data_IF_051506014198
#
_entry.id   IF_051506014198
#
_cell.length_a   1.000
_cell.length_b   1.000
_cell.length_c   1.000
_cell.angle_alpha   90.00
_cell.angle_beta   90.00
_cell.angle_gamma   90.00
#
_symmetry.space_group_name_H-M   'P 1'
#
loop_
_entity.id
_entity.type
_entity.pdbx_description
1 polymer ?
#
# COMPACT_ATOMS: atom_id res chain seq x y z
N UNK A 1 0.09 5.53 10.46
CA UNK A 1 1.68 5.05 10.88
C UNK A 1 2.33 6.48 11.80
N UNK A 2 2.12 6.24 13.01
CA UNK A 2 3.15 7.42 13.56
C UNK A 2 4.27 7.98 13.47
N UNK A 3 4.28 8.99 13.60
CA UNK A 3 5.76 10.04 13.12
C UNK A 3 5.34 10.14 11.57
N UNK A 4 4.85 9.52 10.29
CA UNK A 4 4.61 10.12 8.95
C UNK A 4 3.37 10.95 8.93
N UNK A 5 2.74 11.46 9.23
CA UNK A 5 1.78 12.13 8.90
C UNK A 5 1.91 12.95 7.71
N UNK A 6 3.15 13.76 7.28
CA UNK A 6 2.82 13.89 5.95
C UNK A 6 3.09 12.77 4.88
N UNK A 7 3.70 12.12 4.80
CA UNK A 7 3.47 10.69 4.43
C UNK A 7 2.08 10.15 3.91
N UNK A 8 1.37 9.63 5.44
CA UNK A 8 0.42 9.12 5.31
C UNK A 8 -1.08 10.04 4.67
N UNK A 9 -1.02 11.47 4.82
CA UNK A 9 -1.65 12.28 4.29
C UNK A 9 -2.19 12.50 2.98
N UNK A 10 -0.52 11.69 1.88
CA UNK A 10 -0.17 12.18 0.84
C UNK A 10 -0.54 10.61 0.32
N UNK A 11 -0.52 9.68 0.53
CA UNK A 11 -1.30 8.54 0.69
C UNK A 11 -2.13 8.19 0.31
N UNK A 12 -3.32 9.09 1.42
CA UNK A 12 -4.75 9.03 1.65
C UNK A 12 -5.12 9.73 0.52
N UNK A 13 -4.52 10.88 0.51
CA UNK A 13 -4.55 12.22 -1.24
C UNK A 13 -4.67 11.11 -2.43
N UNK A 14 -4.19 10.36 -2.72
CA UNK A 14 -3.95 9.28 -4.06
C UNK A 14 -4.76 8.43 -3.97
N UNK A 15 -5.51 8.07 -2.70
CA UNK A 15 -6.88 6.77 -2.91
C UNK A 15 -8.06 7.99 -3.23
N UNK A 16 -8.27 9.20 -2.65
CA UNK A 16 -8.89 10.03 -3.14
C UNK A 16 -8.80 10.48 -4.84
N UNK A 17 -7.75 10.77 -5.24
CA UNK A 17 -7.47 11.39 -6.74
C UNK A 17 -8.06 10.21 -7.65
N UNK A 18 -7.78 8.69 -7.43
CA UNK A 18 -7.87 7.36 -7.55
C UNK A 18 -9.29 7.44 -8.32
N UNK A 19 -10.19 7.32 -7.28
CA UNK A 19 -11.51 7.78 -6.89
C UNK A 19 -12.11 8.36 -7.71
N UNK A 20 -11.94 9.75 -7.41
CA UNK A 20 -12.54 10.45 -8.54
C UNK A 20 -12.37 10.28 -10.36
N UNK A 21 -10.96 10.07 -10.41
CA UNK A 21 -10.29 9.76 -11.69
C UNK A 21 -10.93 8.53 -12.40
N UNK A 22 -11.50 8.09 -11.07
CA UNK A 22 -12.07 5.84 -11.80
C UNK A 22 -13.61 6.59 -12.40
N UNK A 23 -14.60 7.43 -11.84
CA UNK A 23 -15.24 7.75 -12.55
C UNK A 23 -15.41 8.67 -13.56
N UNK A 24 -14.14 9.99 -13.62
CA UNK A 24 -14.68 10.63 -14.43
C UNK A 24 -13.71 10.37 -16.15
N UNK A 25 -12.97 9.00 -15.79
CA UNK A 25 -12.63 8.22 -16.85
C UNK A 25 -13.70 7.20 -17.54
N UNK A 26 -14.48 6.61 -16.79
CA UNK A 26 -15.00 5.61 -16.90
C UNK A 26 -15.65 5.56 -18.04
N UNK A 27 -15.87 6.83 -18.57
CA UNK A 27 -17.27 6.77 -20.01
C UNK A 27 -15.86 6.91 -21.27
N UNK A 28 -14.67 6.79 -20.69
CA UNK A 28 -13.47 6.90 -21.69
C UNK A 28 -12.84 5.45 -21.51
N UNK A 29 -13.27 4.30 -20.92
CA UNK A 29 -12.97 3.30 -20.73
C UNK A 29 -11.75 3.12 -20.24
N UNK A 30 -11.19 3.84 -19.53
CA UNK A 30 -9.90 3.66 -18.55
C UNK A 30 -10.13 3.75 -17.47
N UNK A 31 -9.95 3.13 -16.79
CA UNK A 31 -9.48 2.20 -15.44
C UNK A 31 -8.63 2.61 -14.18
N UNK A 32 -8.66 3.29 -13.06
CA UNK A 32 -7.72 3.84 -12.38
C UNK A 32 -8.20 2.63 -10.87
N UNK A 33 -7.35 2.36 -10.36
CA UNK A 33 -7.36 1.43 -9.36
C UNK A 33 -5.83 2.13 -8.75
N UNK A 34 -5.82 1.62 -7.22
CA UNK A 34 -4.14 1.16 -6.03
C UNK A 34 -4.26 0.48 -6.02
N UNK A 35 -2.56 -0.21 -5.49
CA UNK A 35 -1.90 -0.83 -5.29
C UNK A 35 -1.45 -0.46 -3.54
N UNK A 36 -1.75 -1.22 -2.59
CA UNK A 36 -1.71 -1.14 -1.09
C UNK A 36 -0.81 -2.21 -0.39
N UNK A 37 0.50 -1.94 -0.70
CA UNK A 37 1.54 -2.93 0.34
C UNK A 37 1.68 -2.55 1.23
N UNK A 38 2.44 -3.78 2.16
CA UNK A 38 2.81 -3.17 3.41
C UNK A 38 4.23 -2.99 3.11
N UNK A 39 5.56 -3.62 4.20
CA UNK A 39 6.57 -3.11 4.02
C UNK A 39 7.09 -3.89 2.78
N UNK A 40 7.55 -3.95 1.79
CA UNK A 40 8.71 -4.59 0.81
C UNK A 40 9.80 -4.04 1.14
N UNK A 41 10.81 -5.22 1.08
CA UNK A 41 12.09 -5.42 0.62
C UNK A 41 12.68 -4.79 -0.08
N UNK A 42 12.98 -3.09 -0.20
CA UNK A 42 13.35 -2.57 -1.13
C UNK A 42 14.14 -1.19 -0.61
N UNK A 43 14.70 -0.49 -1.12
CA UNK A 43 15.78 0.58 -0.06
C UNK A 43 15.35 1.65 0.04
N UNK A 44 13.84 1.88 0.25
CA UNK A 44 13.39 2.66 0.59
C UNK A 44 12.83 2.34 2.23
N UNK A 45 13.24 1.06 2.32
CA UNK A 45 12.95 0.40 3.50
C UNK A 45 14.20 1.01 4.78
N UNK A 46 15.15 0.55 4.09
CA UNK A 46 16.41 1.10 5.09
C UNK A 46 15.69 2.16 5.37
N UNK A 47 15.38 3.36 4.69
CA UNK A 47 15.21 5.02 5.75
C UNK A 47 14.26 4.91 7.09
N UNK A 48 13.78 3.76 6.79
CA UNK A 48 13.15 3.72 8.19
C UNK A 48 13.58 3.25 9.50
N UNK A 49 15.15 3.05 8.90
CA UNK A 49 15.62 2.80 10.45
C UNK A 49 15.85 3.92 11.52
N UNK A 50 15.17 5.37 10.65
CA UNK A 50 15.52 6.57 11.85
C UNK A 50 14.12 6.70 12.85
N UNK A 51 13.30 5.74 12.68
CA UNK A 51 12.25 6.14 13.01
C UNK A 51 12.67 4.73 14.34
N UNK A 52 13.71 3.92 14.56
CA UNK A 52 13.84 2.89 15.74
C UNK A 52 14.00 3.98 17.08
N UNK A 53 14.83 5.07 16.77
CA UNK A 53 14.84 5.63 18.11
C UNK A 53 13.62 6.43 19.00
N UNK A 54 12.14 6.48 18.05
CA UNK A 54 10.98 6.63 18.39
C UNK A 54 9.89 5.07 19.05
N UNK A 55 10.33 4.30 18.03
CA UNK A 55 9.79 2.74 18.12
C UNK A 55 10.49 2.15 19.62
N UNK A 56 11.69 2.36 20.03
CA UNK A 56 12.03 1.44 21.15
C UNK A 56 11.80 2.22 22.30
N UNK A 57 10.98 3.75 22.49
CA UNK A 57 10.33 4.57 23.10
C UNK A 57 8.79 3.80 23.68
N UNK A 58 8.40 3.29 22.20
CA UNK A 58 6.71 2.91 22.21
C UNK A 58 6.60 1.77 21.75
N UNK A 59 6.96 0.69 22.33
CA UNK A 59 7.17 -0.77 21.87
C UNK A 59 5.61 -1.00 21.19
N UNK A 60 4.78 -0.82 22.00
CA UNK A 60 3.47 -1.02 21.07
C UNK A 60 3.19 -0.26 19.76
N UNK A 61 3.85 0.93 19.79
CA UNK A 61 3.72 1.57 18.47
C UNK A 61 4.14 0.42 17.06
N UNK A 62 5.12 -0.12 17.70
CA UNK A 62 5.87 -1.63 16.72
C UNK A 62 5.11 -3.08 16.11
N UNK A 63 4.08 -2.94 17.09
CA UNK A 63 3.28 -4.28 16.49
C UNK A 63 2.46 -3.61 15.40
N UNK A 64 2.18 -2.34 15.28
CA UNK A 64 1.42 -1.73 13.92
C UNK A 64 2.85 -2.20 12.67
N UNK A 65 3.91 -2.41 12.81
CA UNK A 65 4.40 -2.75 11.44
C UNK A 65 4.82 -4.55 11.26
N UNK A 66 3.86 -5.07 12.25
CA UNK A 66 3.97 -6.67 11.79
C UNK A 66 2.71 -7.14 11.24
N UNK A 67 3.03 -8.11 10.48
CA UNK A 67 2.32 -8.42 9.21
C UNK A 67 1.47 -10.10 9.91
N UNK A 68 0.56 -10.36 9.70
CA UNK A 68 -0.63 -11.24 9.97
C UNK A 68 0.19 -12.83 9.23
N UNK A 69 0.39 -12.54 7.99
CA UNK A 69 1.26 -13.27 7.83
C UNK A 69 3.36 -13.75 8.06
N UNK A 70 3.71 -14.93 8.26
CA UNK A 70 4.56 -15.49 8.96
C UNK A 70 6.03 -14.92 8.06
N UNK A 71 6.08 -13.51 7.59
CA UNK A 71 6.50 -12.85 7.28
C UNK A 71 7.31 -11.36 7.49
N UNK A 72 8.83 -10.95 7.28
CA UNK A 72 9.08 -10.33 7.83
C UNK A 72 8.49 -8.56 6.44
N UNK A 73 9.10 -8.98 5.62
CA UNK A 73 9.29 -7.99 4.24
C UNK A 73 8.32 -8.88 3.06
N UNK A 74 7.43 -8.19 2.01
CA UNK A 74 6.86 -8.49 1.19
C UNK A 74 8.06 -8.74 -0.29
N UNK A 75 8.28 -9.85 -0.75
CA UNK A 75 8.94 -9.44 -2.00
C UNK A 75 8.02 -8.31 -3.12
N UNK A 76 9.05 -7.96 -3.35
CA UNK A 76 8.86 -6.70 -4.65
C UNK A 76 7.95 -6.85 -5.87
N UNK A 77 8.32 -8.04 -6.15
CA UNK A 77 7.85 -9.43 -7.68
C UNK A 77 6.17 -9.34 -7.33
N UNK A 78 5.79 -9.73 -6.00
CA UNK A 78 4.40 -9.83 -5.52
C UNK A 78 3.68 -9.13 -5.80
N UNK A 79 4.49 -7.26 -5.08
CA UNK A 79 3.28 -6.27 -5.39
C UNK A 79 3.42 -6.15 -6.92
N UNK A 80 4.36 -6.54 -8.14
CA UNK A 80 4.44 -6.66 -9.32
C UNK A 80 3.21 -7.22 -9.76
N UNK A 81 3.45 -8.12 -9.17
CA UNK A 81 2.10 -9.22 -10.09
C UNK A 81 0.51 -8.70 -9.78
N UNK A 82 0.38 -7.73 -8.46
CA UNK A 82 -0.70 -7.31 -8.28
C UNK A 82 -1.30 -6.32 -9.57
N UNK A 83 0.32 -5.52 -9.57
CA UNK A 83 0.13 -4.24 -10.93
C UNK A 83 -0.19 -4.70 -11.92
N UNK A 84 0.26 -6.24 -12.27
CA UNK A 84 0.16 -7.05 -14.07
C UNK A 84 -1.12 -7.21 -13.94
N UNK A 85 -2.07 -7.89 -12.77
CA UNK A 85 -3.28 -8.38 -12.67
C UNK A 85 -4.36 -7.25 -13.16
N UNK A 86 -4.21 -5.94 -12.28
CA UNK A 86 -5.04 -5.18 -12.31
C UNK A 86 -4.70 -4.12 -13.97
N UNK A 87 -3.32 -4.26 -14.79
CA UNK A 87 -3.10 -3.53 -16.08
C UNK A 87 -4.09 -5.16 -16.93
N UNK A 88 -4.25 -6.44 -16.82
CA UNK A 88 -4.08 -7.35 -17.41
C UNK A 88 -6.19 -6.87 -18.15
N UNK A 89 -7.00 -7.62 -19.01
CA UNK A 89 -7.94 -8.13 -19.35
C UNK A 89 -8.26 -8.68 -18.45
N UNK A 90 -7.59 -9.85 -17.78
CA UNK A 90 -8.59 -10.55 -16.44
C UNK A 90 -9.02 -9.51 -15.40
N UNK A 91 -8.88 -8.18 -15.46
CA UNK A 91 -9.59 -7.37 -14.41
C UNK A 91 -10.01 -5.93 -14.79
N UNK A 92 -10.56 -6.34 -16.54
CA UNK A 92 -11.06 -5.47 -17.35
C UNK A 92 -12.89 -4.43 -16.63
N UNK A 93 -13.03 -5.13 -15.42
CA UNK A 93 -14.76 -4.42 -14.78
C UNK A 93 -13.60 -3.88 -13.38
N UNK A 94 -12.43 -4.06 -13.37
CA UNK A 94 -11.60 -3.14 -11.71
C UNK A 94 -11.71 -2.15 -12.27
N UNK A 95 -12.22 -0.96 -11.65
CA UNK A 95 -11.72 0.36 -11.54
C UNK A 95 -12.23 0.89 -9.86
N UNK A 96 -11.45 1.71 -9.73
CA UNK A 96 -11.80 2.62 -8.44
C UNK A 96 -11.50 1.87 -7.26
N UNK A 97 -10.66 0.41 -7.36
CA UNK A 97 -10.57 0.09 -6.37
C UNK A 97 -9.40 -0.12 -5.40
N UNK A 98 -9.05 -0.59 -4.40
CA UNK A 98 -7.47 -0.36 -3.42
C UNK A 98 -7.98 -1.82 -3.28
N UNK A 99 -6.63 -2.07 -4.03
CA UNK A 99 -5.81 -3.29 -3.84
C UNK A 99 -4.88 -3.79 -3.08
N UNK A 100 -5.30 -4.32 -1.87
CA UNK A 100 -4.27 -4.59 -0.72
C UNK A 100 -3.31 -6.11 -0.87
N UNK A 101 -2.19 -5.48 -0.76
CA UNK A 101 -0.95 -6.36 -0.94
C UNK A 101 -0.23 -6.73 0.35
N UNK A 102 -0.51 -7.05 1.19
CA UNK A 102 -0.27 -6.20 2.73
C UNK A 102 0.41 -7.58 3.43
N UNK A 103 0.50 -8.94 3.60
CA UNK A 103 0.39 -9.98 5.06
C UNK A 103 -0.44 -10.17 5.41
N UNK A 104 -1.55 -9.32 5.52
CA UNK A 104 -2.59 -8.95 6.69
C UNK A 104 -2.43 -8.12 7.42
N UNK A 105 -1.31 -6.88 7.33
CA UNK A 105 -0.71 -6.18 8.39
C UNK A 105 -1.96 -5.10 9.01
N UNK A 106 -2.81 -4.85 7.43
CA UNK A 106 -4.10 -4.07 8.14
C UNK A 106 -5.20 -4.47 9.00
N UNK A 107 -5.40 -5.45 9.15
CA UNK A 107 -6.56 -6.59 10.15
C UNK A 107 -6.05 -6.99 11.31
N UNK A 108 -5.46 -6.52 11.66
CA UNK A 108 -4.84 -7.16 13.06
C UNK A 108 -5.03 -5.72 13.68
#
# INVERSE_FOLDING_TARGET
MPFLAPYVAAKHAVVGICRSLANELAGHHIRVNTVHPAGVDTPMVAGLETLEPFLSRSPELGAIFTNGLPVEALDPRDVSNAVLWLASEEARYVTGAALTVDAGNTIR
#
